data_IF_204924442759
#
_entry.id   IF_204924442759
#
_cell.length_a   1.000
_cell.length_b   1.000
_cell.length_c   1.000
_cell.angle_alpha   90.00
_cell.angle_beta   90.00
_cell.angle_gamma   90.00
#
_symmetry.space_group_name_H-M   'P 1'
#
loop_
_entity.id
_entity.type
_entity.pdbx_description
1 polymer ?
#
# COMPACT_ATOMS: atom_id res chain seq x y z
N UNK A 1 41.99 -7.40 -33.05
CA UNK A 1 42.22 -7.45 -34.26
C UNK A 1 42.63 -8.97 -34.35
N UNK A 2 41.65 -9.84 -34.94
CA UNK A 2 41.94 -11.41 -34.79
C UNK A 2 41.07 -12.52 -33.88
N UNK A 3 39.46 -12.44 -34.25
CA UNK A 3 38.83 -13.11 -33.89
C UNK A 3 37.55 -12.82 -34.63
N UNK A 4 37.25 -12.66 -35.88
CA UNK A 4 36.47 -13.01 -36.66
C UNK A 4 36.39 -13.06 -37.64
N UNK A 5 37.21 -14.36 -37.99
CA UNK A 5 37.37 -14.44 -39.71
C UNK A 5 36.99 -16.12 -39.68
N UNK A 6 36.27 -16.70 -38.73
CA UNK A 6 35.74 -18.74 -38.98
C UNK A 6 34.41 -18.62 -39.24
N UNK A 7 33.52 -17.60 -39.48
CA UNK A 7 31.93 -18.43 -39.75
C UNK A 7 31.72 -18.34 -40.96
N UNK A 8 32.08 -18.22 -42.22
CA UNK A 8 31.92 -18.49 -43.39
C UNK A 8 32.60 -19.44 -43.96
N UNK A 9 31.84 -20.39 -43.99
CA UNK A 9 32.23 -21.61 -45.01
C UNK A 9 31.77 -22.44 -44.24
N UNK A 10 30.20 -23.38 -44.25
CA UNK A 10 29.81 -24.33 -43.18
C UNK A 10 28.23 -24.11 -43.94
N UNK A 11 27.42 -23.82 -44.75
CA UNK A 11 26.44 -24.31 -45.30
C UNK A 11 25.87 -25.57 -45.43
N UNK A 12 26.41 -26.46 -44.29
CA UNK A 12 25.94 -27.68 -44.17
C UNK A 12 24.15 -27.95 -44.44
N UNK A 13 23.62 -28.53 -45.08
CA UNK A 13 22.37 -28.92 -45.59
C UNK A 13 21.74 -29.80 -44.33
N UNK A 14 20.90 -29.10 -43.74
CA UNK A 14 20.42 -29.52 -41.81
C UNK A 14 19.34 -30.88 -43.27
N UNK A 15 19.55 -32.12 -43.32
CA UNK A 15 18.34 -33.37 -43.62
C UNK A 15 17.38 -32.77 -42.07
N UNK A 16 16.47 -32.22 -42.48
CA UNK A 16 15.01 -32.38 -41.29
C UNK A 16 14.38 -34.73 -41.97
N UNK A 17 14.90 -35.26 -41.02
CA UNK A 17 14.27 -36.66 -40.93
C UNK A 17 12.73 -36.51 -40.70
N UNK A 18 11.76 -36.51 -41.35
CA UNK A 18 10.75 -36.75 -40.87
C UNK A 18 10.37 -38.39 -40.42
N UNK A 19 9.48 -38.49 -39.49
CA UNK A 19 9.27 -39.84 -38.74
C UNK A 19 9.00 -40.89 -39.56
N UNK A 20 8.75 -40.72 -40.52
CA UNK A 20 8.22 -42.26 -41.65
C UNK A 20 9.55 -42.04 -43.02
N UNK A 21 10.55 -42.26 -43.08
CA UNK A 21 11.61 -42.75 -43.71
C UNK A 21 11.42 -42.58 -45.72
N UNK A 22 10.65 -41.42 -45.73
CA UNK A 22 10.79 -41.12 -47.48
C UNK A 22 11.09 -39.64 -47.55
N UNK A 23 12.68 -39.59 -47.96
CA UNK A 23 13.23 -38.14 -48.52
C UNK A 23 12.49 -37.80 -49.68
N UNK A 24 11.94 -36.69 -49.34
CA UNK A 24 11.02 -35.83 -50.60
C UNK A 24 12.01 -34.91 -51.06
N UNK A 25 12.51 -35.56 -52.62
CA UNK A 25 13.26 -34.48 -53.24
C UNK A 25 13.03 -33.62 -53.50
N UNK A 26 13.52 -32.16 -53.31
CA UNK A 26 13.31 -30.96 -53.66
C UNK A 26 13.68 -30.45 -55.01
N UNK A 27 12.48 -30.50 -56.20
CA UNK A 27 12.50 -30.13 -57.04
C UNK A 27 12.67 -28.83 -58.15
N UNK A 28 13.20 -28.59 -58.99
CA UNK A 28 13.00 -27.62 -59.92
C UNK A 28 11.66 -27.17 -60.62
N UNK A 29 11.19 -26.66 -61.02
CA UNK A 29 9.63 -26.48 -61.87
C UNK A 29 10.00 -24.62 -62.21
N UNK A 30 10.06 -24.55 -63.61
CA UNK A 30 9.46 -23.63 -64.66
C UNK A 30 7.81 -23.63 -64.46
N UNK A 31 7.92 -22.01 -64.48
CA UNK A 31 6.46 -21.66 -64.64
C UNK A 31 6.52 -20.56 -65.61
N UNK A 32 6.18 -20.59 -66.35
CA UNK A 32 5.50 -19.57 -67.46
C UNK A 32 4.53 -18.38 -67.46
N UNK A 33 4.44 -17.65 -66.93
CA UNK A 33 3.65 -16.16 -67.39
C UNK A 33 3.86 -15.29 -68.40
N UNK A 34 2.66 -15.15 -69.31
CA UNK A 34 3.08 -14.32 -70.82
C UNK A 34 4.12 -14.98 -71.16
N UNK A 35 5.12 -14.39 -72.20
CA UNK A 35 6.54 -14.40 -72.52
C UNK A 35 7.52 -14.68 -71.71
N UNK A 36 6.99 -14.80 -70.17
CA UNK A 36 8.31 -14.96 -69.21
C UNK A 36 8.08 -16.04 -68.17
N UNK A 37 9.36 -16.35 -68.44
CA UNK A 37 9.58 -18.03 -67.58
C UNK A 37 10.32 -17.39 -66.20
N UNK A 38 9.62 -18.28 -64.72
CA UNK A 38 10.41 -18.08 -63.40
C UNK A 38 10.42 -19.22 -63.33
N UNK A 39 12.09 -19.30 -62.26
CA UNK A 39 12.11 -20.77 -61.48
C UNK A 39 11.58 -20.32 -60.45
N UNK A 40 11.14 -21.70 -60.03
CA UNK A 40 11.10 -22.19 -58.35
C UNK A 40 11.80 -23.40 -57.84
N UNK A 41 11.82 -23.57 -56.95
CA UNK A 41 12.16 -24.56 -56.28
C UNK A 41 10.69 -25.44 -55.17
N UNK A 42 10.54 -26.38 -55.45
CA UNK A 42 9.32 -26.94 -55.55
C UNK A 42 9.91 -28.13 -54.06
N UNK A 43 9.20 -27.75 -53.05
CA UNK A 43 9.87 -29.04 -51.85
C UNK A 43 8.30 -29.66 -51.79
N UNK A 44 8.20 -31.10 -52.12
CA UNK A 44 6.81 -31.26 -51.13
C UNK A 44 6.52 -31.75 -49.78
N UNK A 45 5.85 -31.35 -48.75
CA UNK A 45 5.52 -31.48 -47.64
C UNK A 45 4.21 -32.01 -47.08
N UNK A 46 4.05 -32.61 -46.21
CA UNK A 46 2.70 -33.44 -45.49
C UNK A 46 2.32 -32.72 -44.63
N UNK A 47 0.99 -31.69 -44.70
CA UNK A 47 0.26 -30.58 -44.24
C UNK A 47 -0.28 -32.08 -42.80
N UNK A 48 0.21 -31.84 -41.54
CA UNK A 48 -0.20 -32.80 -40.47
C UNK A 48 -1.82 -32.08 -40.23
N UNK A 49 -2.41 -30.96 -40.07
CA UNK A 49 -3.64 -30.76 -40.23
C UNK A 49 -4.36 -30.25 -40.98
N UNK A 50 -4.18 -30.38 -42.25
CA UNK A 50 -5.14 -30.61 -43.51
C UNK A 50 -4.94 -31.84 -44.12
N UNK A 51 -4.40 -32.98 -43.28
CA UNK A 51 -3.95 -34.53 -43.77
C UNK A 51 -3.66 -34.66 -45.82
N UNK A 52 -3.02 -33.73 -46.03
CA UNK A 52 -2.91 -33.65 -47.46
C UNK A 52 -1.75 -33.51 -47.98
N UNK A 53 -0.82 -33.96 -48.71
CA UNK A 53 0.46 -33.47 -49.64
C UNK A 53 0.23 -32.24 -49.72
N UNK A 54 1.09 -31.29 -49.81
CA UNK A 54 1.33 -29.72 -50.08
C UNK A 54 2.85 -29.59 -50.80
N UNK A 55 2.83 -28.44 -51.57
CA UNK A 55 4.08 -28.33 -52.29
C UNK A 55 4.61 -26.84 -51.54
N UNK A 56 5.63 -26.66 -50.74
CA UNK A 56 6.10 -25.06 -50.52
C UNK A 56 7.28 -24.92 -51.50
N UNK A 57 6.85 -23.73 -52.21
CA UNK A 57 7.22 -23.28 -53.29
C UNK A 57 8.31 -22.02 -52.94
N UNK A 58 9.71 -21.91 -53.39
CA UNK A 58 10.32 -20.83 -53.13
C UNK A 58 10.66 -20.71 -54.40
N UNK A 59 10.43 -18.86 -54.89
CA UNK A 59 11.10 -18.47 -55.91
C UNK A 59 12.32 -18.11 -56.17
N UNK A 60 13.23 -18.59 -57.31
CA UNK A 60 14.67 -18.27 -57.30
C UNK A 60 15.01 -17.13 -58.15
N UNK A 61 14.18 -17.18 -59.24
CA UNK A 61 14.32 -15.68 -60.27
C UNK A 61 13.67 -15.73 -62.06
N UNK A 62 13.66 -15.10 -62.47
CA UNK A 62 13.29 -15.05 -63.70
C UNK A 62 14.07 -16.01 -64.89
N UNK A 63 13.77 -16.72 -65.32
CA UNK A 63 14.89 -17.63 -66.09
C UNK A 63 14.68 -17.95 -67.70
N UNK A 64 15.21 -17.99 -68.56
CA UNK A 64 15.00 -18.72 -69.90
C UNK A 64 14.47 -20.12 -69.59
N UNK A 65 13.92 -20.78 -71.25
CA UNK A 65 13.00 -21.30 -71.08
C UNK A 65 13.59 -23.27 -70.99
N UNK A 66 14.70 -22.85 -70.77
CA UNK A 66 15.76 -24.20 -70.01
C UNK A 66 15.92 -23.90 -68.54
N UNK A 67 16.01 -22.95 -67.77
CA UNK A 67 15.54 -23.25 -66.44
C UNK A 67 16.93 -22.42 -66.11
N UNK A 68 17.77 -21.74 -66.85
CA UNK A 68 19.11 -20.93 -66.31
C UNK A 68 19.04 -19.46 -65.66
N UNK A 69 18.63 -19.10 -64.61
CA UNK A 69 18.41 -17.41 -64.65
C UNK A 69 19.45 -17.21 -65.00
N UNK A 70 17.86 -15.85 -65.42
CA UNK A 70 18.66 -14.68 -65.76
C UNK A 70 19.20 -13.69 -65.10
N UNK A 71 20.92 -13.09 -65.10
CA UNK A 71 20.66 -12.34 -64.31
C UNK A 71 19.68 -11.34 -64.32
N UNK A 72 19.07 -10.54 -63.29
CA UNK A 72 18.28 -9.28 -62.84
C UNK A 72 19.59 -8.17 -62.80
N UNK A 73 19.41 -6.96 -63.69
CA UNK A 73 20.15 -6.26 -64.05
C UNK A 73 20.12 -5.58 -62.34
N UNK A 74 21.14 -5.76 -61.49
CA UNK A 74 21.31 -4.90 -60.24
C UNK A 74 20.98 -3.57 -60.27
N UNK A 75 19.39 -3.35 -59.70
CA UNK A 75 18.81 -2.41 -59.47
C UNK A 75 20.27 -1.88 -58.64
N UNK A 76 20.52 -0.81 -59.45
CA UNK A 76 21.76 -0.06 -58.17
C UNK A 76 21.33 0.11 -56.67
N UNK A 77 22.21 -1.02 -55.47
CA UNK A 77 22.06 -0.64 -54.41
C UNK A 77 21.78 0.74 -54.12
N UNK A 78 20.68 2.04 -53.80
CA UNK A 78 20.43 2.25 -52.93
C UNK A 78 21.24 2.31 -51.51
N UNK A 79 22.72 2.55 -51.38
CA UNK A 79 23.29 2.71 -50.73
C UNK A 79 22.88 4.05 -49.57
N UNK A 80 21.46 3.29 -48.67
CA UNK A 80 21.08 3.84 -48.03
C UNK A 80 21.98 3.17 -46.55
N UNK A 81 23.52 3.34 -46.59
CA UNK A 81 23.44 3.83 -45.53
C UNK A 81 23.04 4.53 -43.95
N UNK A 82 22.04 3.17 -43.87
CA UNK A 82 21.70 3.22 -42.74
C UNK A 82 23.00 2.85 -41.70
N UNK A 83 23.70 3.55 -40.73
CA UNK A 83 24.54 2.95 -39.92
C UNK A 83 23.44 3.04 -39.20
N UNK A 84 23.15 1.34 -38.57
CA UNK A 84 22.40 0.91 -37.55
C UNK A 84 23.43 1.14 -36.20
N UNK A 85 23.35 2.62 -36.06
CA UNK A 85 23.50 2.46 -34.69
C UNK A 85 22.01 1.88 -34.10
N UNK A 86 22.58 1.14 -32.81
CA UNK A 86 21.35 1.01 -32.39
C UNK A 86 21.00 1.70 -31.34
N UNK A 87 19.72 2.36 -31.72
CA UNK A 87 19.31 3.01 -30.77
C UNK A 87 17.94 2.91 -29.67
N UNK A 88 18.40 3.25 -28.23
CA UNK A 88 17.64 2.75 -27.52
C UNK A 88 16.65 3.59 -27.29
N UNK A 89 15.33 4.14 -27.51
CA UNK A 89 14.92 5.16 -27.10
C UNK A 89 14.11 5.01 -25.50
N UNK A 90 14.39 5.70 -24.72
CA UNK A 90 13.63 5.33 -23.47
C UNK A 90 12.72 6.82 -22.65
N UNK A 91 12.10 6.40 -21.62
CA UNK A 91 11.34 7.30 -20.70
C UNK A 91 12.39 7.93 -19.91
N UNK A 92 12.62 9.50 -19.66
CA UNK A 92 13.43 9.91 -18.64
C UNK A 92 12.55 10.62 -17.84
N UNK A 93 11.65 11.18 -17.63
CA UNK A 93 11.02 12.00 -17.29
C UNK A 93 10.26 11.92 -15.91
N UNK A 94 9.87 10.94 -15.75
CA UNK A 94 8.95 10.60 -14.37
C UNK A 94 10.38 9.82 -13.25
N UNK A 95 11.31 9.24 -14.19
CA UNK A 95 11.95 8.36 -13.28
C UNK A 95 13.11 9.25 -13.09
N UNK A 96 13.76 10.34 -13.92
CA UNK A 96 14.52 11.03 -13.28
C UNK A 96 13.90 12.01 -11.90
N UNK A 97 12.91 12.71 -11.99
CA UNK A 97 12.54 13.15 -11.39
C UNK A 97 12.18 12.22 -9.60
N UNK A 98 11.99 11.50 -10.03
CA UNK A 98 12.06 10.28 -8.16
C UNK A 98 13.49 10.19 -8.08
N UNK A 99 14.36 9.72 -9.01
CA UNK A 99 15.86 9.10 -8.45
C UNK A 99 16.36 10.95 -8.04
N UNK A 100 16.03 11.86 -8.59
CA UNK A 100 16.85 13.02 -7.84
C UNK A 100 15.98 13.36 -6.63
N UNK A 101 14.91 13.31 -6.36
CA UNK A 101 14.09 12.93 -5.25
C UNK A 101 14.68 12.29 -4.11
N UNK A 102 14.81 10.86 -4.68
CA UNK A 102 15.53 9.85 -3.60
C UNK A 102 16.99 10.12 -3.16
N UNK A 103 17.81 11.33 -4.39
CA UNK A 103 18.98 11.43 -3.46
C UNK A 103 19.11 12.59 -2.87
N UNK A 104 17.70 13.89 -2.64
CA UNK A 104 17.51 14.60 -2.18
C UNK A 104 17.41 14.08 -0.64
N UNK A 105 16.08 13.13 -0.53
CA UNK A 105 16.02 12.53 0.55
C UNK A 105 16.80 11.74 1.16
N UNK A 106 17.94 11.65 0.40
CA UNK A 106 19.10 10.45 0.27
C UNK A 106 18.72 9.18 1.15
N UNK A 107 18.11 9.23 0.97
CA UNK A 107 17.21 7.23 0.37
C UNK A 107 18.41 6.40 -0.24
N UNK A 108 19.25 6.75 -1.41
CA UNK A 108 20.06 5.39 -1.55
C UNK A 108 20.96 5.50 -1.09
N UNK A 109 21.96 6.66 -0.60
CA UNK A 109 22.86 6.10 0.66
C UNK A 109 21.95 5.75 2.10
N UNK A 110 20.98 5.46 2.18
CA UNK A 110 20.91 5.16 3.66
C UNK A 110 20.46 3.53 2.85
N UNK A 111 20.01 3.10 2.09
CA UNK A 111 19.76 1.70 1.37
C UNK A 111 21.05 1.78 1.05
N UNK A 112 22.12 1.62 0.98
CA UNK A 112 23.74 1.65 0.61
C UNK A 112 24.48 1.48 2.07
N UNK A 113 23.72 2.15 3.40
CA UNK A 113 24.62 2.02 3.96
C UNK A 113 24.24 0.77 4.68
N UNK A 114 22.81 0.11 4.90
CA UNK A 114 22.09 -0.74 5.09
C UNK A 114 22.09 -1.86 4.35
N UNK A 115 22.29 -2.04 3.03
CA UNK A 115 21.88 -3.19 2.59
C UNK A 115 23.10 -3.56 1.24
N UNK A 116 24.22 -2.29 1.23
CA UNK A 116 25.03 -2.48 0.25
C UNK A 116 24.83 -1.98 -1.14
N UNK A 117 25.92 -0.83 -2.10
CA UNK A 117 25.69 -0.19 -2.89
C UNK A 117 24.69 -1.04 -3.97
N UNK A 118 25.13 -2.09 -4.62
CA UNK A 118 24.40 -3.20 -5.41
C UNK A 118 23.00 -2.82 -5.09
N UNK A 119 22.40 -3.41 -4.42
CA UNK A 119 21.53 -4.24 -3.24
C UNK A 119 20.44 -2.91 -3.37
N UNK A 120 21.25 -1.94 -2.95
CA UNK A 120 20.69 -0.29 -2.55
C UNK A 120 19.64 0.56 -3.67
N UNK A 121 20.59 0.37 -5.56
CA UNK A 121 20.40 0.18 -6.44
C UNK A 121 19.27 -0.23 -7.18
N UNK A 122 18.92 -1.90 -6.98
CA UNK A 122 18.15 -2.85 -7.18
C UNK A 122 16.48 -2.47 -6.50
N UNK A 123 17.29 -2.22 -5.03
CA UNK A 123 15.36 -1.70 -4.46
C UNK A 123 14.86 -0.40 -4.79
N UNK A 124 16.00 0.77 -5.13
CA UNK A 124 15.41 1.75 -5.69
C UNK A 124 14.76 1.16 -7.06
N UNK A 125 15.41 0.94 -7.84
CA UNK A 125 14.85 0.42 -9.34
C UNK A 125 14.04 0.13 -9.07
N UNK A 126 13.13 -0.80 -8.25
CA UNK A 126 11.94 -1.59 -7.64
C UNK A 126 10.61 -0.58 -7.39
N UNK A 127 11.82 0.35 -6.23
CA UNK A 127 10.52 1.50 -5.99
C UNK A 127 9.81 2.10 -6.52
N UNK A 128 11.20 2.81 -7.81
CA UNK A 128 10.56 4.06 -8.86
C UNK A 128 9.61 3.43 -9.52
N UNK A 129 9.58 1.99 -10.16
CA UNK A 129 8.96 1.26 -11.24
C UNK A 129 7.63 1.06 -10.41
N UNK A 130 7.50 0.75 -9.23
CA UNK A 130 6.73 0.79 -8.80
C UNK A 130 5.31 1.83 -8.28
N UNK A 131 5.56 3.15 -8.07
CA UNK A 131 5.05 4.30 -8.28
C UNK A 131 4.71 4.80 -9.26
N UNK A 132 6.02 4.46 -10.41
CA UNK A 132 5.29 5.33 -11.59
C UNK A 132 4.33 4.09 -12.78
N UNK A 133 4.57 3.33 -13.06
CA UNK A 133 4.14 2.07 -13.57
C UNK A 133 2.92 1.16 -12.82
N UNK A 134 2.88 0.91 -11.43
CA UNK A 134 2.37 -0.04 -10.68
C UNK A 134 2.09 -1.46 -11.48
N UNK A 135 3.09 -1.85 -11.99
CA UNK A 135 3.28 -2.99 -12.70
C UNK A 135 3.24 -4.54 -11.73
N UNK A 136 2.81 -5.25 -12.07
CA UNK A 136 3.24 -6.43 -11.84
C UNK A 136 4.60 -7.19 -11.82
N UNK A 137 5.56 -7.71 -11.21
CA UNK A 137 7.02 -7.78 -10.63
C UNK A 137 6.82 -8.45 -11.79
N UNK A 138 6.13 -8.98 -12.51
CA UNK A 138 6.50 -9.90 -13.84
C UNK A 138 6.68 -9.40 -14.91
N UNK A 139 6.37 -8.07 -15.39
CA UNK A 139 7.18 -7.31 -16.77
C UNK A 139 7.73 -6.41 -16.31
N UNK A 140 8.80 -6.16 -15.16
CA UNK A 140 9.66 -5.28 -14.59
C UNK A 140 11.07 -5.43 -15.48
N UNK A 141 11.16 -6.38 -16.10
CA UNK A 141 12.01 -6.70 -17.07
C UNK A 141 11.35 -5.69 -18.60
N UNK A 142 10.50 -5.48 -19.31
CA UNK A 142 9.64 -4.89 -19.92
C UNK A 142 9.59 -3.61 -20.06
N UNK A 143 9.35 -3.27 -18.71
CA UNK A 143 8.97 -1.86 -18.03
C UNK A 143 10.66 -0.97 -18.39
N UNK A 144 11.08 -1.75 -17.93
CA UNK A 144 12.88 -1.65 -17.72
C UNK A 144 13.93 -1.10 -18.83
N UNK A 145 12.88 -1.88 -19.50
CA UNK A 145 13.84 -1.46 -21.17
C UNK A 145 13.25 -0.56 -21.82
N UNK A 146 12.32 0.47 -21.22
CA UNK A 146 11.47 1.69 -22.18
C UNK A 146 12.05 2.44 -20.88
N UNK A 147 12.65 2.25 -19.73
CA UNK A 147 12.76 3.27 -18.82
C UNK A 147 14.44 3.71 -18.76
N UNK A 148 14.48 5.28 -18.23
CA UNK A 148 16.33 5.43 -17.99
C UNK A 148 16.29 5.13 -17.05
N UNK A 149 16.02 4.16 -16.07
CA UNK A 149 16.26 3.50 -14.65
C UNK A 149 17.70 2.66 -14.63
N UNK A 150 18.11 2.14 -15.62
CA UNK A 150 19.38 0.91 -15.73
C UNK A 150 20.49 2.66 -15.57
N UNK A 151 20.34 3.22 -16.64
CA UNK A 151 21.03 4.66 -17.22
C UNK A 151 21.30 5.55 -15.88
N UNK A 152 20.30 5.67 -15.30
CA UNK A 152 20.21 6.69 -14.13
C UNK A 152 21.18 6.09 -12.67
N UNK A 153 20.70 4.90 -12.62
CA UNK A 153 21.36 4.00 -11.48
C UNK A 153 23.00 3.29 -11.67
N UNK A 154 23.26 3.76 -13.12
CA UNK A 154 24.36 2.75 -13.40
C UNK A 154 24.18 1.31 -13.09
N UNK A 155 23.24 0.68 -13.10
CA UNK A 155 22.78 -0.62 -12.74
C UNK A 155 22.38 -1.79 -13.93
N UNK A 156 23.32 -2.71 -14.08
CA UNK A 156 23.34 -3.65 -15.23
C UNK A 156 22.71 -5.28 -14.55
N UNK A 157 21.73 -5.31 -13.82
CA UNK A 157 21.39 -6.60 -13.15
C UNK A 157 19.91 -7.12 -13.97
N UNK A 158 20.07 -8.42 -14.21
CA UNK A 158 18.99 -9.39 -14.85
C UNK A 158 17.75 -9.18 -13.52
N UNK A 159 16.67 -8.60 -13.95
CA UNK A 159 15.14 -8.31 -13.51
C UNK A 159 14.45 -9.69 -13.80
N UNK A 160 14.87 -10.78 -14.01
CA UNK A 160 14.16 -12.09 -13.73
C UNK A 160 13.26 -12.27 -12.79
N UNK A 161 12.31 -13.45 -12.84
CA UNK A 161 11.43 -13.29 -11.83
C UNK A 161 12.05 -14.12 -10.83
N UNK A 162 13.07 -15.57 -11.28
CA UNK A 162 13.62 -16.07 -10.18
C UNK A 162 15.00 -15.05 -9.17
N UNK A 163 15.60 -14.45 -10.08
CA UNK A 163 16.20 -13.11 -9.36
C UNK A 163 15.30 -11.93 -8.31
N UNK A 164 14.39 -11.46 -8.91
CA UNK A 164 13.44 -10.85 -8.11
C UNK A 164 12.92 -11.59 -6.57
N UNK A 165 12.59 -12.74 -6.97
CA UNK A 165 11.97 -13.67 -5.83
C UNK A 165 13.36 -13.77 -4.73
N UNK A 166 14.43 -13.99 -5.14
CA UNK A 166 15.85 -14.79 -4.53
C UNK A 166 15.73 -12.91 -4.00
N UNK A 167 16.28 -11.63 -4.31
CA UNK A 167 16.56 -10.80 -3.78
C UNK A 167 15.41 -10.08 -2.88
N UNK A 168 13.96 -10.04 -2.70
CA UNK A 168 13.01 -10.07 -2.05
C UNK A 168 13.19 -11.00 -0.98
N UNK A 169 13.22 -12.28 -1.08
CA UNK A 169 13.52 -13.34 -0.22
C UNK A 169 14.59 -12.99 0.85
N UNK A 170 15.85 -12.46 0.22
CA UNK A 170 17.18 -11.76 1.48
C UNK A 170 16.84 -10.93 1.92
N UNK A 171 16.15 -9.58 1.13
CA UNK A 171 15.82 -8.35 2.02
C UNK A 171 14.49 -8.72 3.48
N UNK A 172 14.12 -9.63 2.84
CA UNK A 172 12.86 -10.05 3.85
C UNK A 172 13.57 -10.43 4.95
N UNK A 173 14.43 -11.97 4.63
CA UNK A 173 14.50 -13.25 5.67
C UNK A 173 15.92 -12.20 6.59
N UNK A 174 16.43 -10.97 6.25
CA UNK A 174 17.37 -10.29 6.81
C UNK A 174 17.00 -9.22 7.53
N UNK A 175 16.56 -9.07 8.59
CA UNK A 175 15.97 -8.54 9.54
C UNK A 175 17.25 -6.86 10.21
N UNK A 176 18.22 -7.51 10.51
CA UNK A 176 19.28 -7.09 10.92
C UNK A 176 19.26 -5.56 9.69
N UNK A 177 19.28 -5.74 8.35
CA UNK A 177 19.43 -5.15 7.65
C UNK A 177 18.76 -4.12 7.47
N UNK A 178 17.42 -4.27 7.43
CA UNK A 178 16.26 -3.88 7.56
C UNK A 178 15.91 -2.53 9.08
N UNK A 179 16.88 -2.80 9.73
CA UNK A 179 16.58 -2.21 11.49
C UNK A 179 17.54 -1.04 11.01
N UNK A 180 19.09 -1.33 10.42
CA UNK A 180 20.22 -0.19 10.01
C UNK A 180 19.29 0.74 9.29
N UNK A 181 18.30 0.55 8.10
CA UNK A 181 17.65 1.43 7.40
C UNK A 181 16.78 2.06 8.10
N UNK A 182 15.88 1.23 9.08
CA UNK A 182 14.81 2.02 9.64
C UNK A 182 15.68 3.19 10.95
N UNK A 183 16.46 3.20 11.21
CA UNK A 183 17.18 3.55 12.37
C UNK A 183 18.03 5.04 11.45
N UNK A 184 18.51 4.71 10.66
CA UNK A 184 18.94 5.58 9.77
C UNK A 184 17.56 6.69 9.01
N UNK A 185 16.28 6.10 8.85
CA UNK A 185 15.01 7.25 9.09
C UNK A 185 14.68 8.46 10.07
N UNK A 186 15.29 7.58 11.33
CA UNK A 186 14.62 8.15 12.06
C UNK A 186 15.62 9.11 13.28
N UNK A 187 15.08 10.50 13.52
CA UNK A 187 15.84 11.35 13.59
C UNK A 187 15.47 11.52 15.52
N UNK A 188 16.59 11.55 16.27
CA UNK A 188 16.61 12.36 18.27
C UNK A 188 15.46 13.06 18.14
N UNK A 189 14.63 12.97 19.20
CA UNK A 189 13.52 13.78 19.69
C UNK A 189 12.23 13.73 18.44
N UNK A 190 12.18 12.39 17.58
CA UNK A 190 11.25 12.50 16.78
C UNK A 190 10.02 12.36 17.23
N UNK A 191 8.78 12.74 16.75
CA UNK A 191 7.72 12.72 16.33
C UNK A 191 7.06 11.61 15.48
N UNK A 192 6.76 10.06 16.32
CA UNK A 192 6.28 9.30 14.98
C UNK A 192 4.68 8.86 15.23
N UNK A 193 3.94 8.59 14.17
CA UNK A 193 2.89 7.97 13.92
C UNK A 193 2.59 7.02 13.95
N UNK A 194 1.84 5.99 14.71
CA UNK A 194 1.95 4.79 15.09
C UNK A 194 0.36 4.10 14.06
N UNK A 195 -0.17 3.76 13.12
CA UNK A 195 -1.30 3.38 12.46
C UNK A 195 -1.20 1.80 11.82
N UNK A 196 -2.28 1.29 11.90
CA UNK A 196 -2.60 -0.20 11.14
C UNK A 196 -3.35 -0.26 10.53
N UNK A 197 -2.40 -0.61 9.22
CA UNK A 197 -3.70 -1.30 7.81
C UNK A 197 -4.10 -2.54 7.82
N UNK A 198 -4.77 -2.67 7.14
CA UNK A 198 -5.17 -3.75 6.90
C UNK A 198 -5.38 -4.27 5.35
N UNK A 199 -4.26 -5.32 4.99
CA UNK A 199 -4.18 -5.60 3.70
C UNK A 199 -4.94 -7.51 3.35
N UNK A 200 -5.49 -7.46 2.70
CA UNK A 200 -6.19 -8.38 2.39
C UNK A 200 -5.64 -9.18 0.78
N UNK A 201 -5.34 -10.91 1.03
CA UNK A 201 -4.81 -11.38 0.33
C UNK A 201 -5.54 -12.94 0.31
N UNK A 202 -5.70 -13.26 -1.31
CA UNK A 202 -5.64 -14.78 -1.77
C UNK A 202 -4.81 -15.81 -1.84
N UNK A 203 -3.60 -15.24 -1.34
CA UNK A 203 -2.23 -16.41 -0.97
C UNK A 203 -2.54 -17.27 -0.17
N UNK A 204 -2.16 -18.79 -1.17
CA UNK A 204 -1.94 -19.55 0.05
C UNK A 204 -0.35 -19.66 0.31
N UNK A 205 0.63 -19.05 0.22
CA UNK A 205 1.96 -19.33 0.35
C UNK A 205 2.14 -18.32 1.69
N UNK A 206 1.34 -17.29 2.18
CA UNK A 206 2.19 -16.70 3.19
C UNK A 206 1.21 -16.26 4.53
N UNK A 207 1.91 -17.42 5.69
CA UNK A 207 1.53 -17.76 6.89
C UNK A 207 0.65 -16.57 7.96
N UNK A 208 1.18 -15.34 7.51
CA UNK A 208 0.39 -14.33 8.41
C UNK A 208 -1.10 -13.93 7.65
N UNK A 209 -1.31 -14.80 6.97
CA UNK A 209 -3.03 -14.53 6.75
C UNK A 209 -3.70 -14.96 7.05
N UNK A 210 -4.36 -14.19 8.44
CA UNK A 210 -5.39 -15.26 8.95
C UNK A 210 -6.99 -14.45 8.96
N UNK A 211 -7.86 -14.64 9.46
CA UNK A 211 -9.12 -14.09 9.40
C UNK A 211 -9.32 -13.33 10.87
N UNK A 212 -9.75 -11.77 10.14
CA UNK A 212 -9.68 -10.87 11.00
C UNK A 212 -10.95 -9.85 10.87
N UNK A 213 -10.39 -8.30 11.76
CA UNK A 213 -11.49 -7.80 11.87
C UNK A 213 -12.41 -7.40 10.39
N UNK A 214 -11.75 -7.53 8.95
CA UNK A 214 -12.39 -7.33 7.20
C UNK A 214 -12.58 -8.27 7.22
N UNK A 215 -12.62 -9.44 7.65
CA UNK A 215 -13.17 -11.23 6.91
C UNK A 215 -13.93 -11.03 6.93
N UNK A 216 -15.05 -10.43 7.63
CA UNK A 216 -16.23 -10.76 7.87
C UNK A 216 -16.86 -10.21 6.76
N UNK A 217 -16.25 -8.32 6.03
CA UNK A 217 -16.92 -8.04 5.15
C UNK A 217 -16.87 -8.31 3.91
N UNK A 218 -15.11 -9.01 3.03
CA UNK A 218 -14.81 -9.69 2.09
C UNK A 218 -15.07 -10.76 2.16
N UNK A 219 -14.83 -11.65 3.00
CA UNK A 219 -14.79 -13.42 2.83
C UNK A 219 -12.91 -13.95 2.81
N UNK A 220 -12.09 -12.41 2.25
CA UNK A 220 -10.81 -12.76 2.28
C UNK A 220 -10.34 -12.74 3.95
N UNK A 221 -8.95 -13.79 3.69
CA UNK A 221 -8.21 -13.01 5.25
C UNK A 221 -7.09 -11.98 5.10
N UNK A 222 -6.25 -11.87 5.83
CA UNK A 222 -5.55 -10.49 5.94
C UNK A 222 -4.35 -10.51 7.18
N UNK A 223 -3.51 -9.72 6.74
CA UNK A 223 -2.39 -9.56 7.19
C UNK A 223 -2.55 -8.06 8.30
N UNK A 224 -2.19 -7.42 9.04
CA UNK A 224 -2.19 -6.55 9.81
C UNK A 224 -0.57 -5.56 9.63
N UNK A 225 -0.73 -4.30 8.53
CA UNK A 225 0.86 -3.67 8.13
C UNK A 225 0.74 -2.67 9.72
N UNK A 226 1.54 -3.10 10.34
CA UNK A 226 1.95 -1.06 11.22
C UNK A 226 2.96 -0.64 10.72
N UNK A 227 2.72 0.63 10.87
CA UNK A 227 3.66 1.37 10.24
C UNK A 227 3.73 2.79 10.96
N UNK A 228 5.18 2.94 11.04
CA UNK A 228 5.39 4.16 11.68
C UNK A 228 6.16 5.24 10.85
N UNK A 229 5.33 6.32 11.42
CA UNK A 229 5.61 7.88 10.20
C UNK A 229 5.95 9.15 11.07
N UNK A 230 7.07 9.35 10.32
CA UNK A 230 7.74 10.69 11.10
C UNK A 230 6.72 11.82 10.65
N UNK A 231 6.45 12.76 11.81
CA UNK A 231 5.95 13.98 11.71
C UNK A 231 6.67 15.00 11.05
N UNK A 232 7.88 14.97 11.69
CA UNK A 232 8.72 15.77 11.19
C UNK A 232 9.47 15.44 9.54
N UNK A 233 9.72 14.74 8.83
CA UNK A 233 10.09 14.49 7.60
C UNK A 233 8.85 14.16 6.73
N UNK A 234 7.80 13.70 6.86
CA UNK A 234 6.71 13.78 6.61
C UNK A 234 6.57 12.34 6.03
N UNK A 235 7.59 11.13 6.45
CA UNK A 235 7.99 10.02 5.40
C UNK A 235 7.87 8.85 6.59
N UNK A 236 7.48 7.48 6.10
CA UNK A 236 7.32 6.06 6.65
C UNK A 236 8.66 5.97 6.96
N UNK A 237 8.82 5.49 8.93
CA UNK A 237 10.34 5.69 9.09
C UNK A 237 10.59 4.03 9.48
N UNK A 238 9.60 3.35 9.76
CA UNK A 238 9.38 1.63 9.91
C UNK A 238 7.85 1.18 9.29
N UNK A 239 8.14 -0.36 8.98
CA UNK A 239 6.72 -0.89 8.62
C UNK A 239 7.05 -1.83 9.32
N UNK A 240 5.90 -2.88 9.99
CA UNK A 240 6.23 -4.46 10.36
C UNK A 240 4.71 -4.59 10.02
N UNK A 241 4.96 -6.50 9.40
CA UNK A 241 3.73 -7.02 9.31
C UNK A 241 3.41 -7.82 10.55
N UNK A 242 2.46 -7.90 11.12
CA UNK A 242 1.57 -8.84 11.89
C UNK A 242 0.60 -10.05 11.71
N UNK A 243 0.22 -10.90 12.10
CA UNK A 243 -0.43 -11.84 11.81
C UNK A 243 -1.97 -10.90 11.72
N UNK A 244 -3.39 -11.95 10.64
CA UNK A 244 -4.17 -11.26 10.59
C UNK A 244 -5.25 -10.97 11.69
N UNK A 245 -5.11 -12.36 12.36
CA UNK A 245 -5.87 -12.10 13.58
C UNK A 245 -5.47 -11.42 14.61
N UNK A 246 -4.10 -10.60 14.78
CA UNK A 246 -3.86 -9.81 15.97
C UNK A 246 -4.38 -8.63 15.89
N UNK A 247 -5.02 -7.96 17.36
CA UNK A 247 -5.74 -6.74 17.88
C UNK A 247 -4.76 -5.71 17.71
N UNK A 248 -5.24 -4.37 17.00
CA UNK A 248 -4.42 -2.95 17.35
C UNK A 248 -3.33 -2.71 18.61
N UNK A 249 -3.89 -3.44 19.94
CA UNK A 249 -3.48 -3.22 20.98
C UNK A 249 -2.32 -4.49 21.69
N UNK A 250 -2.00 -5.61 20.33
CA UNK A 250 -1.34 -6.62 20.90
C UNK A 250 -0.02 -6.11 19.90
N UNK A 251 -0.46 -5.21 19.08
CA UNK A 251 0.94 -4.77 17.85
C UNK A 251 1.67 -3.74 18.87
N UNK A 252 1.36 -3.43 19.44
CA UNK A 252 1.98 -1.97 19.83
C UNK A 252 2.97 -2.69 20.65
N UNK A 253 3.65 -3.66 21.24
CA UNK A 253 4.12 -3.75 22.32
C UNK A 253 5.75 -4.74 21.43
N UNK A 254 5.26 -5.25 20.49
CA UNK A 254 6.15 -5.50 19.22
C UNK A 254 7.01 -4.66 18.35
N UNK A 255 6.36 -3.22 18.18
CA UNK A 255 6.89 -2.26 18.00
C UNK A 255 7.61 -1.46 18.48
N UNK A 256 7.50 -1.42 19.70
CA UNK A 256 8.08 -0.67 20.99
C UNK A 256 9.30 -1.63 21.17
N UNK A 257 9.20 -2.98 21.30
CA UNK A 257 10.20 -3.63 21.55
C UNK A 257 11.09 -3.80 19.98
N UNK A 258 10.92 -3.26 19.35
CA UNK A 258 11.64 -3.03 17.81
C UNK A 258 12.12 -1.78 18.23
N UNK A 259 11.51 -0.69 18.29
CA UNK A 259 12.36 0.78 18.34
C UNK A 259 12.80 0.57 19.63
N UNK A 260 12.90 -0.31 20.84
CA UNK A 260 13.64 0.27 21.89
C UNK A 260 15.03 -0.57 21.30
N UNK A 261 15.10 -1.55 20.76
CA UNK A 261 16.30 -2.10 20.11
C UNK A 261 16.83 -1.19 18.92
N UNK A 262 16.16 -0.10 18.48
CA UNK A 262 17.44 0.69 17.61
C UNK A 262 18.20 2.22 18.05
N UNK A 263 18.41 1.71 19.44
CA UNK A 263 19.18 2.91 20.27
C UNK A 263 18.29 3.78 21.50
N UNK A 264 18.98 4.61 22.13
CA UNK A 264 18.41 5.77 22.86
C UNK A 264 17.77 7.09 22.02
N UNK A 265 17.55 6.57 20.82
CA UNK A 265 16.80 8.10 20.71
C UNK A 265 15.00 7.87 21.44
N UNK A 266 14.96 9.27 21.26
CA UNK A 266 13.41 9.60 22.30
C UNK A 266 12.68 9.94 20.95
N UNK A 267 11.50 9.62 21.26
CA UNK A 267 10.69 9.20 20.09
C UNK A 267 9.35 9.29 21.15
N UNK A 268 8.09 10.50 20.68
CA UNK A 268 7.16 10.72 20.36
C UNK A 268 6.25 10.02 20.02
N UNK A 269 5.25 9.12 20.31
CA UNK A 269 4.67 8.08 20.08
C UNK A 269 2.77 8.57 19.95
N UNK A 270 2.57 9.20 18.53
CA UNK A 270 1.11 9.91 18.35
C UNK A 270 0.15 8.72 17.80
N UNK A 271 -0.96 8.22 18.18
CA UNK A 271 -1.35 6.45 18.10
C UNK A 271 -2.88 7.17 18.12
N UNK A 272 -3.71 5.84 17.74
CA UNK A 272 -5.30 6.13 17.84
C UNK A 272 -5.63 5.36 18.64
N UNK A 273 -6.75 5.96 19.44
CA UNK A 273 -7.50 5.46 20.25
C UNK A 273 -7.74 3.66 20.23
N UNK A 274 -7.79 3.05 19.23
CA UNK A 274 -7.37 1.56 18.86
C UNK A 274 -6.47 0.89 19.89
N UNK A 275 -5.36 1.38 19.97
CA UNK A 275 -4.02 1.12 20.99
C UNK A 275 -4.11 1.28 22.39
N UNK A 276 -5.65 1.67 22.79
CA UNK A 276 -5.50 1.97 24.20
C UNK A 276 -5.99 0.87 24.73
N UNK A 277 -5.08 0.52 25.64
CA UNK A 277 -5.44 -0.31 27.49
C UNK A 277 -4.50 -0.20 28.56
N UNK A 278 -4.79 -0.74 29.44
CA UNK A 278 -4.21 -0.68 30.37
C UNK A 278 -2.56 -0.65 30.26
N UNK A 279 -2.33 -2.24 30.52
CA UNK A 279 -1.65 -2.82 29.93
C UNK A 279 -0.64 -1.95 29.23
N UNK A 280 -0.90 -1.59 28.28
CA UNK A 280 -0.31 -0.89 26.93
C UNK A 280 0.24 0.39 27.84
N UNK A 281 -0.40 1.53 28.07
CA UNK A 281 -0.24 2.33 29.04
C UNK A 281 0.76 2.43 29.85
N UNK A 282 0.98 1.00 30.77
CA UNK A 282 1.96 0.70 31.65
C UNK A 282 3.33 0.25 31.17
N UNK A 283 3.19 -0.10 30.06
CA UNK A 283 4.15 -0.98 29.34
C UNK A 283 4.65 0.54 28.46
N UNK A 284 4.35 1.47 28.03
CA UNK A 284 5.30 2.68 27.55
C UNK A 284 5.66 3.23 28.76
N UNK A 285 5.48 3.77 29.71
CA UNK A 285 5.26 4.20 30.46
C UNK A 285 6.80 3.81 31.79
N UNK A 286 6.76 2.80 30.53
CA UNK A 286 8.01 2.02 31.26
C UNK A 286 9.10 2.01 30.77
N UNK A 287 8.91 2.70 29.46
CA UNK A 287 9.92 2.50 28.56
C UNK A 287 11.15 4.22 28.41
N UNK A 288 12.35 3.56 28.58
CA UNK A 288 13.03 4.95 29.11
C UNK A 288 12.96 5.71 27.26
N UNK A 289 13.17 6.75 26.91
CA UNK A 289 12.98 7.45 25.60
C UNK A 289 11.48 7.50 24.72
N UNK A 290 10.70 6.82 25.37
CA UNK A 290 9.57 6.94 24.19
C UNK A 290 8.20 7.87 25.75
N UNK A 291 7.95 9.14 24.82
CA UNK A 291 7.06 9.56 25.11
C UNK A 291 6.16 8.67 24.16
N UNK A 292 4.66 9.43 24.34
CA UNK A 292 3.01 8.75 23.91
C UNK A 292 2.37 10.06 24.10
N UNK A 293 1.22 9.76 23.04
CA UNK A 293 -0.03 10.97 23.23
C UNK A 293 -0.90 10.09 22.27
N UNK A 294 -1.96 9.68 23.32
CA UNK A 294 -3.33 8.50 22.31
C UNK A 294 -4.73 9.49 23.13
N UNK A 295 -5.57 9.34 22.45
CA UNK A 295 -7.32 9.40 22.85
C UNK A 295 -7.86 8.37 23.13
N UNK A 296 -8.42 8.47 24.38
CA UNK A 296 -9.53 7.77 25.24
C UNK A 296 -10.67 6.99 24.13
N UNK A 297 -11.16 5.81 24.25
CA UNK A 297 -12.22 5.85 23.17
C UNK A 297 -13.65 6.34 24.14
N UNK A 298 -14.67 6.98 23.24
CA UNK A 298 -15.64 7.90 24.26
C UNK A 298 -17.15 6.93 24.86
N UNK A 299 -16.56 6.07 24.41
CA UNK A 299 -17.96 5.26 25.22
C UNK A 299 -17.52 4.15 26.34
N UNK A 300 -16.07 4.21 26.71
CA UNK A 300 -15.78 3.79 27.80
C UNK A 300 -15.94 4.17 29.47
N UNK A 301 -15.76 3.35 30.67
CA UNK A 301 -16.06 3.96 31.72
C UNK A 301 -15.17 5.44 32.07
N UNK A 302 -14.25 4.82 31.86
CA UNK A 302 -13.18 5.86 31.97
C UNK A 302 -13.03 7.06 31.42
N UNK A 303 -13.57 7.10 29.84
CA UNK A 303 -13.53 7.94 29.92
C UNK A 303 -15.01 9.05 29.99
N UNK A 304 -15.97 8.66 30.59
CA UNK A 304 -17.15 8.99 31.03
C UNK A 304 -16.41 9.93 32.06
N UNK A 305 -15.66 8.70 33.10
CA UNK A 305 -15.03 9.19 34.65
C UNK A 305 -14.42 10.79 34.39
N UNK A 306 -13.47 10.75 33.30
CA UNK A 306 -12.83 11.76 33.38
C UNK A 306 -13.31 12.89 32.66
N UNK A 307 -14.50 12.76 31.72
CA UNK A 307 -15.29 14.31 31.66
C UNK A 307 -16.48 14.60 32.72
N UNK A 308 -16.25 13.39 33.70
CA UNK A 308 -17.22 14.23 34.75
C UNK A 308 -16.26 14.66 36.37
N UNK A 309 -14.98 14.20 35.75
CA UNK A 309 -14.22 14.86 36.77
C UNK A 309 -13.25 16.13 36.38
N UNK A 310 -13.61 16.59 35.03
CA UNK A 310 -12.75 17.59 34.43
C UNK A 310 -14.02 18.87 34.43
N UNK A 311 -15.16 18.55 34.54
CA UNK A 311 -16.46 19.86 34.33
C UNK A 311 -15.66 20.95 35.04
N UNK A 312 -15.75 20.76 36.09
CA UNK A 312 -15.27 22.55 37.01
C UNK A 312 -14.08 23.19 36.17
N UNK A 313 -13.09 22.52 36.22
CA UNK A 313 -11.69 22.73 35.28
C UNK A 313 -12.25 23.49 33.65
N UNK A 314 -13.14 22.31 32.94
CA UNK A 314 -13.41 23.26 31.86
C UNK A 314 -14.08 24.01 31.56
N UNK A 315 -14.78 24.69 32.69
CA UNK A 315 -15.52 26.04 32.96
C UNK A 315 -14.62 26.57 33.15
N UNK A 316 -13.53 26.74 33.81
CA UNK A 316 -12.73 27.61 34.22
C UNK A 316 -12.50 28.51 32.81
N UNK A 317 -12.23 30.10 33.11
CA UNK A 317 -11.93 30.67 31.97
C UNK A 317 -10.30 30.78 31.65
N UNK A 318 -9.42 30.46 32.65
CA UNK A 318 -8.09 30.32 32.95
C UNK A 318 -7.63 29.38 32.17
N UNK A 319 -8.65 28.16 31.99
CA UNK A 319 -8.10 27.27 31.25
C UNK A 319 -8.79 27.05 29.71
N UNK A 320 -8.96 28.42 28.71
CA UNK A 320 -9.28 28.71 27.74
C UNK A 320 -8.15 28.94 27.09
N UNK A 321 -8.19 28.71 26.10
CA UNK A 321 -7.00 29.20 25.14
C UNK A 321 -7.46 29.28 23.56
N UNK A 322 -7.13 30.25 22.27
CA UNK A 322 -7.36 30.39 21.08
C UNK A 322 -6.79 29.01 20.21
N UNK A 323 -7.54 28.34 19.46
CA UNK A 323 -6.78 26.82 18.66
C UNK A 323 -7.35 27.04 17.58
N UNK A 324 -6.95 27.39 16.05
CA UNK A 324 -6.99 27.64 14.63
C UNK A 324 -8.10 28.67 14.22
N UNK A 325 -8.87 29.56 15.46
CA UNK A 325 -9.44 30.74 14.94
C UNK A 325 -10.93 29.97 16.03
N UNK A 326 -11.00 29.14 17.09
CA UNK A 326 -11.77 28.66 17.78
C UNK A 326 -11.34 28.51 19.22
N UNK A 327 -12.04 28.84 20.08
CA UNK A 327 -12.02 28.55 21.38
C UNK A 327 -12.47 26.86 22.16
N UNK A 328 -10.97 26.61 22.72
CA UNK A 328 -10.79 25.46 22.88
C UNK A 328 -10.63 25.08 24.94
N UNK A 329 -11.16 24.80 25.78
CA UNK A 329 -11.30 24.41 26.76
C UNK A 329 -10.76 23.32 27.26
N UNK A 330 -9.35 23.43 28.16
CA UNK A 330 -8.70 21.98 28.87
C UNK A 330 -8.58 22.13 30.47
N UNK A 331 -8.79 20.50 30.88
CA UNK A 331 -8.92 20.41 31.69
C UNK A 331 -7.69 19.41 31.77
N UNK A 332 -6.29 19.83 32.62
CA UNK A 332 -5.26 18.86 32.91
C UNK A 332 -4.97 18.77 34.18
N UNK A 333 -4.94 17.24 34.07
CA UNK A 333 -5.20 16.46 35.40
C UNK A 333 -3.73 15.68 35.15
N UNK A 334 -2.89 15.62 36.18
CA UNK A 334 -2.07 14.30 36.65
C UNK A 334 -2.64 13.27 37.18
N UNK A 335 -2.39 12.40 37.13
CA UNK A 335 -2.74 10.98 37.71
C UNK A 335 -1.80 9.73 37.99
N UNK A 336 -1.74 8.63 38.70
CA UNK A 336 -0.28 7.83 39.37
C UNK A 336 -1.50 7.19 38.31
N UNK A 337 -0.99 6.17 37.56
CA UNK A 337 -0.91 4.86 36.39
C UNK A 337 -0.65 3.63 36.53
N UNK A 338 -0.75 2.61 37.05
CA UNK A 338 -2.10 2.14 36.60
C UNK A 338 -3.84 2.54 37.21
N UNK A 339 -4.13 3.39 36.44
CA UNK A 339 -5.71 3.71 37.29
C UNK A 339 -6.46 3.10 38.21
N UNK A 340 -6.79 1.69 37.67
CA UNK A 340 -7.38 1.08 39.13
C UNK A 340 -6.66 -0.31 38.95
N UNK A 341 -6.14 -1.00 40.44
CA UNK A 341 -5.88 -1.96 40.53
C UNK A 341 -6.83 -2.94 40.06
N UNK A 342 -6.39 -3.73 39.24
CA UNK A 342 -6.84 -4.39 38.70
C UNK A 342 -5.97 -5.89 38.29
N UNK A 343 -5.64 -6.86 39.78
CA UNK A 343 -5.43 -8.02 39.43
C UNK A 343 -3.79 -7.85 38.96
N UNK A 344 -3.08 -8.67 40.66
CA UNK A 344 -1.55 -8.71 41.04
C UNK A 344 -0.30 -8.28 39.96
N UNK A 345 -0.35 -6.94 40.21
CA UNK A 345 0.62 -6.09 40.27
C UNK A 345 1.73 -6.19 40.74
N UNK A 346 2.47 -7.09 41.56
CA UNK A 346 3.48 -7.41 42.06
C UNK A 346 4.58 -6.80 41.40
N UNK A 347 5.08 -5.63 41.63
CA UNK A 347 6.65 -4.86 41.22
C UNK A 347 6.02 -4.05 40.24
N UNK A 348 4.62 -3.21 39.69
CA UNK A 348 4.63 -2.80 39.09
C UNK A 348 5.00 -1.26 39.27
N UNK A 349 5.89 -0.48 38.72
CA UNK A 349 6.39 1.21 38.90
C UNK A 349 5.13 1.42 38.27
N UNK A 350 4.72 2.65 39.78
CA UNK A 350 3.94 3.77 39.33
C UNK A 350 3.89 4.93 38.52
N UNK A 351 3.69 5.06 37.21
CA UNK A 351 4.07 6.22 36.74
C UNK A 351 3.08 7.25 37.04
N UNK A 352 3.37 8.43 36.54
CA UNK A 352 2.28 9.53 36.62
C UNK A 352 2.07 10.34 35.03
N UNK A 353 0.52 9.93 34.79
CA UNK A 353 0.32 10.38 33.11
C UNK A 353 -0.23 11.69 33.49
N UNK A 354 -0.56 12.27 32.26
CA UNK A 354 -1.08 13.57 32.02
C UNK A 354 -2.59 12.97 31.53
N UNK A 355 -3.50 13.68 31.80
CA UNK A 355 -4.90 13.23 31.13
C UNK A 355 -5.82 14.74 30.62
N UNK A 356 -5.53 15.05 29.25
CA UNK A 356 -5.98 16.35 29.42
C UNK A 356 -7.73 15.73 28.37
N UNK A 357 -8.21 16.89 28.80
CA UNK A 357 -9.77 17.12 28.48
C UNK A 357 -10.24 17.93 27.82
N UNK A 358 -10.60 17.83 26.46
CA UNK A 358 -10.55 18.91 26.04
C UNK A 358 -11.81 18.85 25.44
N UNK A 359 -12.57 20.36 25.47
CA UNK A 359 -13.67 20.78 24.90
C UNK A 359 -14.09 21.94 24.05
N UNK A 360 -14.84 21.58 22.98
CA UNK A 360 -14.59 22.66 21.68
C UNK A 360 -16.55 22.81 21.39
N UNK A 361 -17.01 24.01 22.06
CA UNK A 361 -18.55 24.19 22.04
C UNK A 361 -18.97 24.60 20.57
N UNK A 362 -17.99 25.39 19.61
CA UNK A 362 -18.32 24.94 18.02
C UNK A 362 -18.38 23.75 17.59
N UNK A 363 -17.26 22.57 18.17
CA UNK A 363 -17.27 21.18 16.91
C UNK A 363 -18.35 20.19 17.67
N UNK A 364 -18.68 20.57 18.77
CA UNK A 364 -19.77 20.18 19.87
C UNK A 364 -21.71 20.96 18.53
N UNK A 365 -21.20 21.24 18.49
CA UNK A 365 -22.74 22.35 17.33
C UNK A 365 -22.40 21.30 16.08
N UNK A 366 -21.36 21.54 15.34
CA UNK A 366 -21.02 20.86 14.19
C UNK A 366 -21.01 19.53 14.25
N UNK A 367 -20.74 18.72 15.06
CA UNK A 367 -21.07 17.33 15.06
C UNK A 367 -22.67 17.02 15.35
N UNK A 368 -22.97 17.74 15.98
CA UNK A 368 -24.73 17.89 16.60
C UNK A 368 -25.85 17.69 15.36
N UNK A 369 -25.07 19.24 14.35
CA UNK A 369 -25.82 19.36 13.38
C UNK A 369 -25.29 18.35 12.11
N UNK A 370 -24.11 17.90 11.95
CA UNK A 370 -23.94 16.24 11.48
C UNK A 370 -24.83 15.45 12.16
N UNK A 371 -25.40 14.82 13.28
CA UNK A 371 -25.63 14.01 13.45
C UNK A 371 -27.13 13.83 13.54
N UNK A 372 -28.05 14.96 13.91
CA UNK A 372 -29.17 15.15 13.37
C UNK A 372 -29.60 14.89 11.62
N UNK A 373 -28.80 15.73 10.76
CA UNK A 373 -29.14 15.17 9.75
C UNK A 373 -28.69 13.81 9.17
N UNK A 374 -28.03 13.31 10.06
CA UNK A 374 -28.19 11.82 9.23
C UNK A 374 -29.10 10.95 9.98
N UNK A 375 -30.11 11.14 11.12
CA UNK A 375 -30.92 10.42 11.71
C UNK A 375 -31.99 11.16 10.60
N UNK A 376 -32.16 12.37 10.15
CA UNK A 376 -33.43 12.83 9.67
C UNK A 376 -33.01 11.84 8.14
N UNK A 377 -31.91 11.94 7.47
CA UNK A 377 -31.66 10.85 6.56
C UNK A 377 -32.16 9.74 6.83
N UNK A 378 -31.96 8.77 7.72
CA UNK A 378 -32.20 7.40 7.90
C UNK A 378 -33.93 7.67 8.26
N UNK A 379 -35.15 8.39 8.67
CA UNK A 379 -35.95 8.83 8.69
C UNK A 379 -36.84 9.07 7.16
N UNK A 380 -36.26 9.95 6.32
CA UNK A 380 -36.35 9.73 4.59
C UNK A 380 -36.31 8.45 4.22
N UNK A 381 -35.27 8.04 4.22
CA UNK A 381 -35.17 6.12 4.05
C UNK A 381 -36.28 5.61 4.12
N UNK A 382 -36.41 5.16 5.17
CA UNK A 382 -37.40 4.78 5.65
C UNK A 382 -38.61 4.63 5.68
N UNK A 383 -39.40 6.27 5.11
CA UNK A 383 -40.48 6.41 4.81
C UNK A 383 -40.67 6.02 3.36
N UNK A 384 -39.36 5.88 2.70
CA UNK A 384 -39.54 5.15 0.95
C UNK A 384 -39.55 3.63 1.21
N UNK A 385 -39.16 3.12 2.47
CA UNK A 385 -38.34 1.38 2.51
C UNK A 385 -39.80 0.77 2.33
N UNK A 386 -40.44 -0.36 1.65
CA UNK A 386 -41.50 -0.98 2.51
C UNK A 386 -40.84 -2.26 3.06
N UNK A 387 -42.24 -2.08 4.42
CA UNK A 387 -41.61 -2.82 5.65
C UNK A 387 -42.02 -4.54 4.61
N UNK A 388 -40.74 -5.25 5.38
CA UNK A 388 -40.76 -6.67 4.97
C UNK A 388 -39.61 -7.20 6.34
N UNK A 389 -40.02 -6.77 7.50
CA UNK A 389 -39.63 -6.85 8.97
C UNK A 389 -37.99 -6.53 9.27
N UNK A 390 -37.68 -5.98 10.31
CA UNK A 390 -36.88 -5.26 11.25
C UNK A 390 -35.16 -5.59 10.51
N UNK A 391 -35.47 -7.09 10.16
CA UNK A 391 -34.04 -7.06 9.78
C UNK A 391 -33.60 -6.70 8.00
N UNK A 392 -34.68 -6.39 6.92
CA UNK A 392 -34.39 -5.96 5.95
C UNK A 392 -34.26 -4.73 5.85
N UNK A 393 -35.42 -3.93 6.35
CA UNK A 393 -35.40 -2.73 7.51
C UNK A 393 -33.91 -1.69 7.69
N UNK A 394 -33.18 -2.65 8.63
CA UNK A 394 -32.08 -2.65 8.90
C UNK A 394 -30.67 -2.74 7.62
N UNK A 395 -30.72 -3.76 6.81
CA UNK A 395 -29.96 -3.92 6.10
C UNK A 395 -29.97 -3.26 4.67
N UNK A 396 -30.98 -2.18 4.42
CA UNK A 396 -31.53 -1.20 3.73
C UNK A 396 -31.07 -0.04 3.87
N UNK A 397 -31.41 0.61 5.39
CA UNK A 397 -31.85 1.47 5.79
C UNK A 397 -30.25 2.04 6.21
N UNK A 398 -29.96 1.00 7.12
CA UNK A 398 -28.37 1.50 7.62
C UNK A 398 -27.47 0.93 7.36
N UNK A 399 -26.76 1.67 6.19
CA UNK A 399 -25.95 1.90 5.21
C UNK A 399 -24.89 2.77 5.27
N UNK A 400 -23.71 2.38 4.58
CA UNK A 400 -22.65 3.38 4.64
C UNK A 400 -22.41 4.41 5.48
N UNK A 401 -22.62 5.86 5.28
CA UNK A 401 -22.65 6.47 6.04
C UNK A 401 -24.03 6.67 7.66
N UNK A 402 -25.13 6.19 7.76
CA UNK A 402 -26.14 5.76 8.12
C UNK A 402 -25.84 3.89 9.41
N UNK A 403 -24.61 3.37 8.99
CA UNK A 403 -24.17 1.99 9.42
C UNK A 403 -23.97 2.40 11.05
N UNK A 404 -24.60 1.49 11.73
CA UNK A 404 -24.69 1.82 13.72
C UNK A 404 -25.38 2.66 14.06
N UNK A 405 -26.70 3.18 13.58
CA UNK A 405 -27.41 4.12 14.00
C UNK A 405 -28.76 3.61 14.21
N UNK A 406 -29.09 2.11 13.73
CA UNK A 406 -30.04 1.78 14.04
C UNK A 406 -30.44 1.23 15.34
N UNK A 407 -29.49 1.34 16.73
CA UNK A 407 -29.53 1.55 17.88
C UNK A 407 -30.31 2.74 18.32
N UNK A 408 -30.52 3.69 17.61
CA UNK A 408 -31.54 5.26 18.03
C UNK A 408 -32.69 4.89 17.53
N UNK A 409 -33.34 4.01 17.26
CA UNK A 409 -34.43 3.79 16.68
C UNK A 409 -35.24 2.35 17.11
N UNK A 410 -36.48 2.54 17.82
CA UNK A 410 -37.67 1.48 17.59
C UNK A 410 -38.07 1.34 16.16
N UNK A 411 -37.48 0.24 15.61
CA UNK A 411 -38.16 -0.15 14.21
C UNK A 411 -39.47 -0.65 14.29
N UNK A 412 -40.55 -0.40 13.45
CA UNK A 412 -41.39 -1.06 13.10
C UNK A 412 -42.58 -0.71 11.78
N UNK A 413 -43.50 -1.56 11.53
CA UNK A 413 -44.49 -0.85 10.69
C UNK A 413 -45.64 -0.20 10.54
N UNK A 414 -45.24 0.92 9.63
CA UNK A 414 -45.84 2.28 9.84
C UNK A 414 -47.38 1.77 8.82
N UNK A 415 -48.32 2.53 9.35
CA UNK A 415 -49.99 2.26 8.83
C UNK A 415 -49.49 2.12 7.36
N UNK A 416 -48.97 2.58 6.50
CA UNK A 416 -48.98 3.03 5.53
C UNK A 416 -48.13 1.61 4.55
N UNK A 417 -47.89 0.62 5.39
CA UNK A 417 -47.25 -0.33 4.81
C UNK A 417 -45.01 -0.46 4.84
N UNK A 418 -44.84 0.88 5.09
CA UNK A 418 -43.56 1.17 4.97
C UNK A 418 -42.69 1.14 6.49
N UNK A 419 -41.51 1.12 5.99
CA UNK A 419 -40.67 1.19 7.80
C UNK A 419 -41.06 2.50 8.07
N UNK A 420 -41.38 2.40 9.91
CA UNK A 420 -41.55 3.61 10.78
C UNK A 420 -40.06 3.42 11.40
N UNK A 421 -40.01 4.46 12.08
CA UNK A 421 -38.64 4.77 12.88
C UNK A 421 -38.94 5.75 13.91
N UNK A 422 -38.91 5.55 15.19
CA UNK A 422 -39.05 6.25 16.54
C UNK A 422 -38.00 6.12 17.17
N UNK A 423 -37.66 7.80 17.35
CA UNK A 423 -36.69 8.24 18.30
C UNK A 423 -36.54 7.93 19.49
N UNK A 424 -35.10 6.99 19.44
CA UNK A 424 -34.92 6.59 21.64
C UNK A 424 -34.46 7.79 22.02
N UNK A 425 -35.32 8.75 22.67
CA UNK A 425 -34.46 9.55 23.61
C UNK A 425 -33.08 9.28 24.24
N UNK A 426 -33.24 8.17 25.29
CA UNK A 426 -32.12 8.27 25.95
C UNK A 426 -30.77 7.79 25.35
N UNK A 427 -31.08 6.83 23.93
CA UNK A 427 -29.87 7.10 22.83
C UNK A 427 -29.64 7.68 22.57
N UNK A 428 -30.34 8.80 21.72
CA UNK A 428 -30.07 10.17 21.22
C UNK A 428 -29.30 10.82 21.98
N UNK A 429 -29.55 11.09 23.28
CA UNK A 429 -29.26 11.71 24.28
C UNK A 429 -27.57 11.40 24.66
N UNK A 430 -27.62 9.76 24.83
CA UNK A 430 -26.45 8.93 25.19
C UNK A 430 -25.73 9.22 24.11
N UNK A 431 -25.71 9.39 22.83
CA UNK A 431 -25.42 9.35 21.44
C UNK A 431 -24.39 11.19 21.61
N UNK A 432 -25.17 12.35 21.84
CA UNK A 432 -24.70 13.44 22.02
C UNK A 432 -23.91 13.56 23.04
N UNK A 433 -23.93 13.48 24.06
CA UNK A 433 -23.63 13.93 25.13
C UNK A 433 -22.02 14.15 25.08
N UNK A 434 -21.24 13.49 24.15
CA UNK A 434 -19.41 13.90 24.05
C UNK A 434 -19.31 14.29 23.02
N UNK A 435 -20.39 15.16 22.22
CA UNK A 435 -19.95 16.05 20.62
C UNK A 435 -18.95 17.19 21.44
N UNK A 436 -17.82 17.64 20.61
CA UNK A 436 -17.09 18.29 20.72
C UNK A 436 -15.50 18.13 22.07
N UNK A 437 -16.13 16.89 22.98
CA UNK A 437 -15.08 16.60 23.50
C UNK A 437 -13.96 15.11 23.03
N UNK A 438 -13.09 15.87 23.58
CA UNK A 438 -11.66 14.03 23.32
C UNK A 438 -11.14 14.41 24.63
N UNK A 439 -10.87 13.16 25.26
CA UNK A 439 -9.93 13.01 26.16
C UNK A 439 -8.29 12.34 25.82
N UNK A 440 -7.46 12.63 26.00
CA UNK A 440 -6.25 12.68 25.89
C UNK A 440 -5.37 11.81 26.73
N UNK A 441 -4.95 10.96 26.59
CA UNK A 441 -3.50 10.34 27.70
C UNK A 441 -1.93 10.38 27.10
N UNK A 442 -1.33 11.60 27.80
CA UNK A 442 0.23 11.48 27.41
C UNK A 442 1.34 11.48 28.75
N UNK A 443 2.26 11.18 28.89
CA UNK A 443 3.35 11.25 29.28
C UNK A 443 4.00 12.40 29.06
N UNK A 444 3.98 13.63 27.89
CA UNK A 444 4.29 14.58 27.54
C UNK A 444 4.04 16.07 28.68
N UNK A 445 5.48 17.10 28.30
CA UNK A 445 5.18 18.00 29.47
C UNK A 445 4.83 19.30 28.81
N UNK A 446 4.63 19.24 27.41
CA UNK A 446 4.58 20.33 26.49
C UNK A 446 2.98 21.02 27.44
N UNK A 447 2.80 22.35 26.83
CA UNK A 447 1.39 23.35 26.55
C UNK A 447 0.56 21.93 26.69
N UNK A 448 -1.12 22.45 27.11
CA UNK A 448 -2.26 21.77 26.44
C UNK A 448 -2.40 21.98 24.66
N UNK A 449 -2.07 23.43 24.39
CA UNK A 449 -2.55 23.98 23.34
C UNK A 449 -1.54 23.24 22.30
N UNK A 450 -0.08 22.64 22.55
CA UNK A 450 1.12 22.27 22.02
C UNK A 450 1.04 20.63 21.86
N UNK A 451 0.22 19.90 22.69
CA UNK A 451 -0.22 18.77 22.91
C UNK A 451 -1.40 18.67 22.00
N UNK A 452 -2.39 19.22 21.55
CA UNK A 452 -3.16 19.39 20.68
C UNK A 452 -3.13 19.88 19.38
N UNK A 453 -1.89 20.20 19.30
CA UNK A 453 -1.53 20.51 17.98
C UNK A 453 -0.67 19.51 17.10
N UNK A 454 -0.01 18.52 18.07
CA UNK A 454 0.35 17.71 17.93
C UNK A 454 -0.57 16.40 17.59
N UNK A 455 -1.60 16.16 18.20
CA UNK A 455 -2.73 15.58 18.19
C UNK A 455 -3.34 15.54 16.53
N UNK A 456 -3.56 16.73 16.44
CA UNK A 456 -4.29 17.10 15.06
C UNK A 456 -3.42 16.79 14.15
N UNK A 457 -2.19 17.10 14.31
CA UNK A 457 -1.11 16.73 12.92
C UNK A 457 -1.61 15.52 12.61
N UNK A 458 -1.82 14.40 13.07
CA UNK A 458 -1.91 12.94 13.17
C UNK A 458 -3.00 12.95 12.22
N UNK A 459 -3.98 13.64 12.84
CA UNK A 459 -5.51 13.69 11.75
C UNK A 459 -5.33 14.10 10.64
N UNK A 460 -4.33 15.00 10.06
CA UNK A 460 -4.27 15.64 8.64
C UNK A 460 -3.40 14.23 8.31
N UNK A 461 -2.11 13.55 8.37
CA UNK A 461 -0.99 12.31 8.21
C UNK A 461 -2.23 11.63 7.37
N UNK A 462 -3.39 10.85 8.65
CA UNK A 462 -4.07 10.03 8.09
C UNK A 462 -4.81 9.99 6.67
N UNK A 463 -5.42 11.43 6.24
CA UNK A 463 -5.74 11.68 5.44
C UNK A 463 -4.76 11.39 4.43
N UNK A 464 -3.46 11.68 4.45
CA UNK A 464 -2.37 11.16 2.88
C UNK A 464 -1.92 9.38 3.16
N UNK A 465 -2.46 9.17 4.59
CA UNK A 465 -2.15 7.67 4.31
C UNK A 465 -3.57 6.92 3.56
N UNK A 466 -4.73 7.49 4.04
CA UNK A 466 -5.24 6.87 2.73
C UNK A 466 -5.80 7.04 1.65
N UNK A 467 -4.85 7.96 0.98
CA UNK A 467 -4.63 8.22 -0.59
C UNK A 467 -3.41 7.14 -0.79
N UNK A 468 -2.81 6.99 -0.23
CA UNK A 468 -1.58 5.86 -0.31
C UNK A 468 -2.07 4.44 -0.13
N UNK A 469 -2.77 4.07 0.51
CA UNK A 469 -3.62 2.50 0.91
C UNK A 469 -3.96 2.01 -0.52
N UNK A 470 -4.97 2.34 -1.83
CA UNK A 470 -5.08 2.38 -2.61
C UNK A 470 -4.33 1.62 -3.86
N UNK A 471 -3.12 2.34 -3.12
CA UNK A 471 -1.74 2.06 -4.52
C UNK A 471 -0.92 0.75 -3.75
N UNK A 472 -1.27 0.42 -2.51
CA UNK A 472 -0.57 -0.95 -1.58
C UNK A 472 -1.27 -1.95 -2.17
N UNK A 473 -2.41 -1.92 -1.74
CA UNK A 473 -3.74 -2.83 -2.73
C UNK A 473 -3.90 -3.35 -3.91
N UNK A 474 -3.10 -2.49 -4.72
CA UNK A 474 -3.45 -2.89 -6.30
C UNK A 474 -3.37 -4.11 -6.66
N UNK A 475 -2.12 -5.32 -6.03
CA UNK A 475 -1.97 -6.31 -5.81
C UNK A 475 -3.38 -7.10 -6.18
N UNK A 476 -4.31 -7.17 -7.16
CA UNK A 476 -5.38 -8.44 -7.88
C UNK A 476 -4.49 -9.69 -8.60
#
# INVERSE_FOLDING_TARGET
MLFFDHLAKTTQHINIIAPYGTMMATKRRIERRGDRHYLYEVTPFWDSDKKQGRNKKVYLGPCDADGNLQDERKRPDKETSVIDIPYRTVTLGPYHLLYELSREMRIEERLAEAFGVDVSKRILTLAILRITDHDSLRIVRDTLDTSALEILLDSEWSYSSQRLSELLYDIGKDSSKRFLFYESCLQEDDVAIFDTSVLQSSSKLMDMLENGRKTHRTGLPQVNLGLVHSLRTKLPVMMKLFPGSISDTVTIKGLLNLLGSMGSKRITMVMDRGFYSENNMVFMASKEGIDFLLPLRSGTNLYKEWISRSKDELENPVNMFHFHGRTEQCADLTVDWPYQETYDHEGKRVTKLRVLVFNNTEREVEERDSFIARVEDAEILASRTVWKGAQHAIANIFTGRLEGMETLFDISEGDDGKVALERRRNAMTFAMRNFGRIVLLTSLKGSPKDILELYRQRDEDEKDFEDLKPKFCACK
#
